data_IF_421948325665
#
_entry.id   IF_421948325665
#
_cell.length_a   1.000
_cell.length_b   1.000
_cell.length_c   1.000
_cell.angle_alpha   90.00
_cell.angle_beta   90.00
_cell.angle_gamma   90.00
#
_symmetry.space_group_name_H-M   'P 1'
#
loop_
_entity.id
_entity.type
_entity.pdbx_description
1 polymer ?
#
# COMPACT_ATOMS: atom_id res chain seq x y z
N UNK A 1 -34.09 -9.52 13.58
CA UNK A 1 -32.78 -10.36 11.84
C UNK A 1 -32.27 -11.00 12.30
N UNK A 2 -32.35 -12.31 11.81
CA UNK A 2 -31.46 -13.81 12.37
C UNK A 2 -30.03 -12.55 11.57
N UNK A 3 -28.71 -13.32 12.29
CA UNK A 3 -27.68 -12.80 12.29
C UNK A 3 -27.11 -14.17 10.99
N UNK A 4 -27.32 -14.71 11.23
CA UNK A 4 -27.12 -15.82 9.48
C UNK A 4 -27.93 -15.18 8.50
N UNK A 5 -28.78 -14.78 8.15
CA UNK A 5 -29.11 -14.25 7.14
C UNK A 5 -28.31 -12.72 6.68
N UNK A 6 -27.67 -12.35 7.56
CA UNK A 6 -27.15 -10.69 7.25
C UNK A 6 -25.59 -11.11 6.65
N UNK A 7 -24.81 -12.65 7.68
CA UNK A 7 -23.86 -12.79 7.17
C UNK A 7 -23.91 -13.54 5.66
N UNK A 8 -24.85 -14.13 5.14
CA UNK A 8 -25.16 -14.73 3.75
C UNK A 8 -25.09 -13.66 2.68
N UNK A 9 -26.07 -12.75 3.37
CA UNK A 9 -26.20 -11.44 2.20
C UNK A 9 -25.28 -11.21 1.44
N UNK A 10 -23.95 -11.05 2.99
CA UNK A 10 -22.73 -10.01 2.84
C UNK A 10 -22.16 -10.88 2.05
N UNK A 11 -21.99 -12.38 2.11
CA UNK A 11 -21.04 -12.81 1.89
C UNK A 11 -21.95 -13.17 0.37
N UNK A 12 -22.68 -13.05 0.29
CA UNK A 12 -23.56 -13.33 -1.31
C UNK A 12 -22.98 -11.97 -2.58
N UNK A 13 -23.15 -10.84 -2.09
CA UNK A 13 -23.13 -9.17 -2.34
C UNK A 13 -20.84 -9.48 -2.22
N UNK A 14 -20.26 -9.64 -1.40
CA UNK A 14 -18.77 -10.12 -1.75
C UNK A 14 -18.39 -10.77 -3.28
N UNK A 15 -18.90 -11.85 -3.01
CA UNK A 15 -18.59 -12.70 -4.37
C UNK A 15 -19.19 -12.58 -5.52
N UNK A 16 -20.28 -11.49 -6.15
CA UNK A 16 -20.81 -11.27 -6.85
C UNK A 16 -20.17 -9.57 -6.98
N UNK A 17 -19.50 -9.19 -6.21
CA UNK A 17 -18.72 -7.90 -6.34
C UNK A 17 -17.59 -8.43 -7.39
N UNK A 18 -16.70 -9.79 -6.55
CA UNK A 18 -15.28 -9.69 -7.13
C UNK A 18 -16.24 -10.88 -8.11
N UNK A 19 -17.13 -11.33 -9.01
CA UNK A 19 -17.01 -11.36 -10.34
C UNK A 19 -17.44 -10.66 -10.69
N UNK A 20 -18.07 -9.81 -10.49
CA UNK A 20 -18.05 -8.50 -11.82
C UNK A 20 -17.19 -7.71 -11.86
N UNK A 21 -15.83 -7.41 -10.51
CA UNK A 21 -14.41 -7.04 -11.08
C UNK A 21 -13.95 -8.00 -12.32
N UNK A 22 -14.19 -9.40 -11.82
CA UNK A 22 -13.14 -10.23 -12.59
C UNK A 22 -13.65 -10.12 -14.30
N UNK A 23 -14.86 -9.86 -14.74
CA UNK A 23 -15.92 -9.55 -16.09
C UNK A 23 -15.52 -8.24 -16.16
N UNK A 24 -15.69 -7.46 -15.60
CA UNK A 24 -15.18 -5.97 -16.01
C UNK A 24 -14.10 -5.94 -16.89
N UNK A 25 -13.72 -5.42 -18.30
CA UNK A 25 -12.89 -4.97 -18.59
C UNK A 25 -11.99 -3.86 -17.96
N UNK A 26 -11.09 -4.36 -17.54
CA UNK A 26 -9.94 -3.12 -16.78
C UNK A 26 -9.37 -2.31 -17.94
N UNK A 27 -9.27 -1.48 -17.75
CA UNK A 27 -8.47 -0.41 -18.50
C UNK A 27 -7.29 -0.71 -19.31
N UNK A 28 -6.67 -0.81 -19.90
CA UNK A 28 -5.46 -0.70 -20.36
C UNK A 28 -4.27 -0.11 -19.55
N UNK A 29 -4.43 1.04 -18.58
CA UNK A 29 -3.42 1.43 -17.61
C UNK A 29 -3.86 1.04 -16.40
N UNK A 30 -5.20 0.32 -15.82
CA UNK A 30 -5.78 -0.19 -14.84
C UNK A 30 -4.17 -1.61 -14.87
N UNK A 31 -4.32 -2.80 -15.93
CA UNK A 31 -3.62 -3.47 -16.12
C UNK A 31 -2.21 -2.90 -16.21
N UNK A 32 -1.84 -2.18 -16.73
CA UNK A 32 -0.51 -1.81 -16.28
C UNK A 32 0.01 -1.38 -15.23
N UNK A 33 -0.72 -0.88 -14.29
CA UNK A 33 -0.49 -0.38 -13.22
C UNK A 33 -0.51 -1.29 -12.31
N UNK A 34 -1.41 -2.33 -12.54
CA UNK A 34 -1.72 -3.87 -11.41
C UNK A 34 -0.18 -4.11 -11.77
N UNK A 35 0.25 -4.18 -13.09
CA UNK A 35 1.96 -5.48 -13.40
C UNK A 35 2.81 -4.51 -12.47
N UNK A 36 2.73 -3.31 -12.92
CA UNK A 36 3.73 -2.58 -11.87
C UNK A 36 3.93 -2.42 -10.70
N UNK A 37 3.13 -2.51 -10.05
CA UNK A 37 2.73 -3.59 -8.77
C UNK A 37 3.35 -4.60 -8.03
N UNK A 38 2.93 -5.31 -9.13
CA UNK A 38 2.94 -6.58 -8.81
C UNK A 38 4.71 -7.21 -8.98
N UNK A 39 4.95 -6.18 -10.03
CA UNK A 39 7.01 -6.31 -10.21
C UNK A 39 7.88 -5.51 -9.26
N UNK A 40 7.09 -4.72 -8.54
CA UNK A 40 7.72 -4.22 -7.51
C UNK A 40 7.75 -5.07 -5.93
N UNK A 41 6.54 -5.35 -6.17
CA UNK A 41 6.11 -6.46 -4.96
C UNK A 41 7.20 -7.61 -5.15
N UNK A 42 7.43 -7.86 -5.99
CA UNK A 42 8.14 -9.35 -6.05
C UNK A 42 9.63 -8.71 -5.84
N UNK A 43 9.66 -8.12 -6.53
CA UNK A 43 11.55 -7.00 -6.05
C UNK A 43 11.89 -6.45 -4.68
N UNK A 44 10.80 -6.24 -4.38
CA UNK A 44 10.76 -5.97 -2.85
C UNK A 44 11.30 -7.31 -2.11
N UNK A 45 10.25 -8.10 -2.01
CA UNK A 45 10.13 -9.45 -1.54
C UNK A 45 11.82 -9.81 -1.94
N UNK A 46 12.27 -9.97 -2.76
CA UNK A 46 13.91 -10.28 -3.18
C UNK A 46 15.12 -9.52 -2.62
N UNK A 47 14.70 -8.21 -2.10
CA UNK A 47 15.33 -7.43 -1.84
C UNK A 47 16.12 -6.59 -2.67
N UNK A 48 15.75 -6.54 -4.12
CA UNK A 48 16.27 -5.30 -5.00
C UNK A 48 15.21 -4.18 -4.70
N UNK A 49 15.37 -3.24 -4.03
CA UNK A 49 14.70 -1.99 -3.55
C UNK A 49 15.00 -0.95 -4.80
N UNK A 50 16.03 -1.36 -5.69
CA UNK A 50 15.78 -0.44 -6.61
C UNK A 50 14.86 -0.73 -7.67
N UNK A 51 15.17 -1.90 -7.96
CA UNK A 51 13.95 -2.08 -9.24
C UNK A 51 12.20 -2.44 -9.13
N UNK A 52 12.21 -2.57 -7.50
CA UNK A 52 11.18 -2.06 -6.10
C UNK A 52 10.51 -0.91 -6.98
N UNK A 53 11.35 -0.08 -6.60
CA UNK A 53 10.94 1.93 -6.16
C UNK A 53 10.54 1.83 -7.68
N UNK A 54 11.46 1.86 -8.76
CA UNK A 54 11.34 1.95 -10.15
C UNK A 54 9.90 1.81 -10.67
N UNK A 55 9.54 0.13 -10.39
CA UNK A 55 8.35 -0.52 -10.44
C UNK A 55 7.11 0.15 -9.98
N UNK A 56 6.94 0.76 -8.83
CA UNK A 56 6.17 1.38 -7.54
C UNK A 56 5.93 2.78 -8.39
N UNK A 57 6.82 3.20 -8.73
CA UNK A 57 6.74 4.99 -9.38
C UNK A 57 6.16 4.94 -10.71
N UNK A 58 6.53 3.75 -11.45
CA UNK A 58 5.47 3.67 -12.92
C UNK A 58 3.79 3.36 -12.28
N UNK A 59 3.79 2.54 -11.28
CA UNK A 59 2.47 1.96 -11.09
C UNK A 59 1.38 3.54 -10.26
N UNK A 60 2.19 4.22 -9.75
CA UNK A 60 2.05 5.87 -8.96
C UNK A 60 1.47 6.58 -10.57
N UNK A 61 2.06 6.19 -11.69
CA UNK A 61 1.78 7.00 -12.72
C UNK A 61 0.45 6.80 -13.28
N UNK A 62 0.02 5.50 -13.54
CA UNK A 62 -0.91 4.93 -13.58
C UNK A 62 -2.19 4.91 -13.07
N UNK A 63 -1.85 4.45 -12.24
CA UNK A 63 -2.70 4.03 -10.70
C UNK A 63 -3.53 5.28 -10.07
N UNK A 64 -5.03 5.58 -10.63
CA UNK A 64 -6.02 6.54 -10.01
C UNK A 64 -6.61 6.66 -8.95
N UNK A 65 -6.61 5.03 -8.67
CA UNK A 65 -8.00 4.57 -7.15
C UNK A 65 -6.99 5.29 -5.94
N UNK A 66 -7.43 5.82 -5.06
CA UNK A 66 -6.78 6.38 -4.19
C UNK A 66 -6.41 5.27 -3.13
N UNK A 67 -7.30 4.44 -2.55
CA UNK A 67 -7.15 3.34 -2.01
C UNK A 67 -6.03 2.51 -2.64
N UNK A 68 -6.21 2.19 -3.59
CA UNK A 68 -4.73 1.51 -4.21
C UNK A 68 -3.39 1.83 -4.49
N UNK A 69 -3.42 3.50 -4.88
CA UNK A 69 -2.51 4.54 -4.64
C UNK A 69 -1.97 4.28 -2.82
N UNK A 70 -2.58 4.45 -2.10
CA UNK A 70 -1.93 4.63 -0.84
C UNK A 70 -1.38 3.10 -0.55
N UNK A 71 -1.31 1.89 -0.94
CA UNK A 71 -0.71 0.74 -0.61
C UNK A 71 0.62 0.95 -1.38
N UNK A 72 0.87 1.23 -2.60
CA UNK A 72 1.81 1.48 -3.15
C UNK A 72 3.06 2.49 -2.36
N UNK A 73 2.22 3.76 -2.22
CA UNK A 73 2.88 4.48 -1.10
C UNK A 73 3.45 4.59 -0.18
N UNK A 74 2.52 3.68 0.64
CA UNK A 74 3.30 2.59 1.44
C UNK A 74 4.62 1.77 1.13
N UNK A 75 4.25 0.76 0.27
CA UNK A 75 5.36 -0.05 0.24
C UNK A 75 6.57 0.81 -0.18
N UNK A 76 6.65 2.07 -1.05
CA UNK A 76 7.77 2.97 -0.95
C UNK A 76 8.10 3.45 0.39
N UNK A 77 7.32 3.75 1.10
CA UNK A 77 7.58 4.51 2.63
C UNK A 77 8.43 2.98 3.36
N UNK A 78 8.05 2.29 2.99
CA UNK A 78 9.11 0.99 3.87
C UNK A 78 10.33 0.69 3.39
N UNK A 79 10.24 0.83 1.96
CA UNK A 79 11.88 0.75 1.37
C UNK A 79 12.48 1.64 1.77
N UNK A 80 11.76 2.77 2.00
CA UNK A 80 12.87 4.02 2.92
C UNK A 80 13.33 3.81 4.10
N UNK A 81 12.36 3.19 4.49
CA UNK A 81 12.26 2.57 6.39
C UNK A 81 13.34 1.79 6.15
N UNK A 82 13.42 0.85 5.97
CA UNK A 82 14.36 -0.60 5.88
C UNK A 82 15.70 0.23 4.99
N UNK A 83 16.32 1.27 4.49
CA UNK A 83 17.10 1.53 3.89
C UNK A 83 17.90 2.66 4.90
N UNK A 84 17.19 2.95 6.01
CA UNK A 84 17.29 3.66 6.88
C UNK A 84 16.84 5.51 6.28
N UNK A 85 16.40 5.85 5.36
CA UNK A 85 16.23 6.98 5.22
C UNK A 85 14.31 7.12 5.78
N UNK A 86 14.80 7.51 7.35
CA UNK A 86 13.06 7.81 7.08
C UNK A 86 12.79 8.70 7.20
N UNK A 87 13.55 9.91 7.06
CA UNK A 87 12.30 11.28 6.56
C UNK A 87 11.42 11.33 5.12
N UNK A 88 12.15 10.26 4.30
CA UNK A 88 11.58 9.97 3.36
C UNK A 88 10.31 8.93 3.62
N UNK A 89 10.77 8.00 4.25
CA UNK A 89 9.80 6.58 4.89
C UNK A 89 8.36 7.56 5.44
N UNK A 90 8.88 8.56 6.66
CA UNK A 90 7.42 9.26 6.82
C UNK A 90 6.97 10.17 5.99
N UNK A 91 7.42 10.69 5.41
CA UNK A 91 7.09 11.68 3.83
C UNK A 91 6.25 10.57 3.11
N UNK A 92 6.59 10.02 2.52
CA UNK A 92 5.17 8.89 1.93
C UNK A 92 4.38 7.72 3.12
N UNK A 93 4.82 7.62 4.17
CA UNK A 93 3.64 7.36 4.91
C UNK A 93 2.25 8.31 5.32
N UNK A 94 2.67 9.66 5.27
CA UNK A 94 2.23 10.21 5.71
C UNK A 94 1.12 10.83 4.10
N UNK A 95 1.26 10.71 2.81
CA UNK A 95 1.11 10.69 1.81
C UNK A 95 0.04 9.44 1.40
N UNK A 96 0.38 8.37 2.07
CA UNK A 96 -0.82 6.94 2.59
C UNK A 96 -1.66 7.29 3.17
N UNK A 97 -1.57 7.91 4.08
CA UNK A 97 -2.40 8.27 4.95
C UNK A 97 -3.39 9.02 4.23
N UNK A 98 -3.08 10.30 3.68
CA UNK A 98 -3.89 11.02 3.51
C UNK A 98 -5.16 10.80 2.52
N UNK A 99 -4.71 9.38 1.26
CA UNK A 99 -5.86 8.65 0.65
C UNK A 99 -6.49 7.93 1.39
N UNK A 100 -6.44 7.27 2.27
CA UNK A 100 -6.48 6.02 3.72
C UNK A 100 -5.77 6.50 4.77
N UNK A 101 -6.94 6.89 5.34
CA UNK A 101 -6.69 7.22 7.01
C UNK A 101 -7.08 6.05 7.98
N UNK A 102 -7.18 5.12 7.26
CA UNK A 102 -7.53 3.70 8.10
C UNK A 102 -6.27 2.65 7.88
N UNK A 103 -5.26 3.19 7.67
CA UNK A 103 -3.87 2.55 7.25
C UNK A 103 -3.16 2.03 8.37
N UNK A 104 -3.46 1.34 9.11
CA UNK A 104 -3.20 0.53 10.43
C UNK A 104 -0.96 0.75 10.60
N UNK A 105 -1.16 -0.02 9.68
CA UNK A 105 0.66 -0.86 8.90
C UNK A 105 1.36 0.88 9.28
N UNK A 106 0.79 1.83 8.26
CA UNK A 106 1.60 3.06 8.31
C UNK A 106 1.74 4.05 9.53
N UNK A 107 0.68 4.20 10.48
CA UNK A 107 0.65 4.99 11.82
C UNK A 107 1.45 3.85 12.70
N UNK A 108 1.84 2.45 12.46
CA UNK A 108 2.36 1.60 13.48
C UNK A 108 4.04 1.87 13.08
N UNK A 109 4.51 2.04 11.27
CA UNK A 109 5.59 2.17 11.00
C UNK A 109 6.24 3.84 11.38
N UNK A 110 5.07 4.47 11.39
CA UNK A 110 5.82 5.98 11.60
C UNK A 110 5.38 6.22 13.33
N UNK A 111 5.01 5.39 14.05
CA UNK A 111 5.33 5.24 15.50
C UNK A 111 6.84 4.50 16.04
N UNK A 112 7.48 3.86 15.42
CA UNK A 112 8.38 3.01 15.72
C UNK A 112 9.67 3.76 14.98
N UNK A 113 9.05 4.83 13.97
CA UNK A 113 10.09 5.86 13.41
C UNK A 113 10.46 6.24 14.36
N UNK A 114 9.82 6.79 14.81
CA UNK A 114 10.02 8.01 16.08
C UNK A 114 10.28 7.53 17.17
N UNK A 115 9.73 6.25 17.69
CA UNK A 115 10.59 5.43 19.07
C UNK A 115 11.79 5.40 19.05
N UNK A 116 12.41 4.89 17.35
CA UNK A 116 13.97 4.70 16.99
C UNK A 116 14.65 6.34 17.68
N UNK A 117 14.06 7.13 16.54
CA UNK A 117 14.72 8.54 16.50
C UNK A 117 14.79 9.21 17.63
N UNK A 118 14.25 8.90 18.75
CA UNK A 118 13.88 9.49 20.33
C UNK A 118 14.42 8.94 21.65
N UNK A 119 14.55 7.32 20.80
CA UNK A 119 15.44 6.30 21.88
C UNK A 119 17.26 7.33 21.25
N UNK A 120 17.42 7.04 19.83
CA UNK A 120 18.55 7.65 19.74
C UNK A 120 19.10 9.08 20.02
N UNK A 121 18.14 9.93 20.26
CA UNK A 121 18.30 11.35 20.66
C UNK A 121 18.99 11.63 22.21
N UNK A 122 18.55 10.19 22.81
CA UNK A 122 18.14 10.33 24.53
C UNK A 122 19.84 9.70 24.73
N UNK A 123 20.21 8.79 23.56
CA UNK A 123 21.90 8.22 24.43
C UNK A 123 22.66 9.33 23.58
N UNK A 124 22.57 10.81 22.96
CA UNK A 124 23.15 11.54 23.06
C UNK A 124 23.74 12.31 23.97
#
# INVERSE_FOLDING_TARGET
>A
MNQKNDNFIDKTFTVLADILLKVLPATKDEKQAFSYYRYGMSAQSSGDYAEALENYYEALKLEEDPFDRSYILYNIGLIYSNNGDYSKALEYYHQALELNSRLPQALNNIAVIYHYQGTKASEK
#
